data_IF_140739472763
#
_entry.id   IF_140739472763
#
_cell.length_a   1.000
_cell.length_b   1.000
_cell.length_c   1.000
_cell.angle_alpha   90.00
_cell.angle_beta   90.00
_cell.angle_gamma   90.00
#
_symmetry.space_group_name_H-M   'P 1'
#
loop_
_entity.id
_entity.type
_entity.pdbx_description
1 polymer ?
#
# COMPACT_ATOMS: atom_id res chain seq x y z
N UNK A 1 -18.27 0.77 2.91
CA UNK A 1 -18.83 1.02 1.61
C UNK A 1 -18.12 0.46 0.63
N UNK A 2 -17.96 -0.21 -0.36
CA UNK A 2 -17.65 -0.89 -1.11
C UNK A 2 -17.03 0.02 -2.51
N UNK A 3 -16.07 0.10 -3.12
CA UNK A 3 -16.03 0.62 -4.63
C UNK A 3 -15.50 -0.47 -5.85
N UNK A 4 -15.72 -0.53 -6.37
CA UNK A 4 -15.18 -1.35 -7.83
C UNK A 4 -14.41 -0.85 -8.51
N UNK A 5 -12.74 -0.81 -8.46
CA UNK A 5 -12.52 -0.02 -9.89
C UNK A 5 -11.54 -1.23 -10.40
N UNK A 6 -12.27 -1.13 -11.89
CA UNK A 6 -12.00 -2.40 -13.17
C UNK A 6 -12.02 -3.64 -12.33
N UNK A 7 -12.77 -4.04 -11.50
CA UNK A 7 -13.14 -5.43 -11.37
C UNK A 7 -12.38 -5.54 -9.27
N UNK A 8 -11.21 -4.12 -9.22
CA UNK A 8 -10.82 -4.72 -8.16
C UNK A 8 -11.99 -3.66 -6.93
N UNK A 9 -12.36 -4.71 -5.70
CA UNK A 9 -12.80 -4.42 -4.80
C UNK A 9 -11.90 -3.34 -3.60
N UNK A 10 -12.58 -2.18 -3.28
CA UNK A 10 -11.95 -1.01 -2.28
C UNK A 10 -12.60 -0.68 -1.17
N UNK A 11 -12.72 -1.08 -0.35
CA UNK A 11 -13.45 -0.68 1.22
C UNK A 11 -13.36 -1.49 2.42
N UNK A 12 -13.80 -0.98 3.13
CA UNK A 12 -13.65 -1.49 4.94
C UNK A 12 -14.07 -3.13 4.86
N UNK A 13 -14.76 -3.89 4.01
CA UNK A 13 -15.30 -5.16 4.13
C UNK A 13 -13.86 -6.35 3.15
N UNK A 14 -12.80 -5.40 2.52
CA UNK A 14 -11.90 -6.01 1.29
C UNK A 14 -10.30 -5.68 1.91
N UNK A 15 -10.00 -6.68 1.31
CA UNK A 15 -8.42 -6.11 1.74
C UNK A 15 -8.09 -5.06 1.20
N UNK A 16 -7.24 -4.77 1.84
CA UNK A 16 -6.31 -3.23 1.40
C UNK A 16 -5.69 -3.46 0.53
N UNK A 17 -5.71 -2.58 -0.58
CA UNK A 17 -5.79 -2.65 -1.55
C UNK A 17 -4.62 -1.56 -1.60
N UNK A 18 -2.99 -2.42 -2.40
CA UNK A 18 -2.05 -1.85 -2.64
C UNK A 18 -1.85 -0.71 -4.23
N UNK A 19 -1.82 -0.03 -4.37
CA UNK A 19 -2.18 0.96 -5.74
C UNK A 19 -0.39 2.20 -5.41
N UNK A 20 -0.24 1.92 -7.27
CA UNK A 20 1.34 2.72 -7.27
C UNK A 20 0.86 3.38 -8.81
N UNK A 21 2.09 4.13 -9.35
CA UNK A 21 1.96 4.95 -10.42
C UNK A 21 3.26 5.08 -11.04
N UNK A 22 3.30 5.30 -11.99
CA UNK A 22 3.88 5.34 -13.13
C UNK A 22 4.93 6.59 -12.86
N UNK A 23 6.02 7.03 -13.29
CA UNK A 23 7.41 8.01 -13.52
C UNK A 23 7.29 8.31 -14.76
N UNK A 24 7.08 7.55 -16.05
CA UNK A 24 7.41 7.57 -17.61
C UNK A 24 6.47 8.59 -18.11
N UNK A 25 6.74 8.98 -18.96
CA UNK A 25 5.97 10.06 -19.65
C UNK A 25 4.71 9.19 -20.58
N UNK A 26 3.56 9.34 -20.35
CA UNK A 26 2.23 8.89 -20.23
C UNK A 26 2.28 9.07 -22.09
N UNK A 27 2.76 10.02 -22.87
CA UNK A 27 2.28 9.90 -24.03
C UNK A 27 3.70 8.80 -24.74
N UNK A 28 4.32 8.44 -24.39
CA UNK A 28 5.16 7.28 -24.67
C UNK A 28 4.41 5.67 -24.27
N UNK A 29 3.50 5.14 -24.89
CA UNK A 29 3.01 4.24 -24.35
C UNK A 29 3.37 2.96 -24.65
N UNK A 30 4.54 2.42 -25.13
CA UNK A 30 5.78 1.66 -24.81
C UNK A 30 5.93 1.38 -23.43
N UNK A 31 6.80 2.64 -23.19
CA UNK A 31 7.79 2.67 -21.83
C UNK A 31 6.27 2.68 -20.81
N UNK A 32 5.62 3.38 -20.76
CA UNK A 32 4.17 3.51 -19.87
C UNK A 32 3.94 2.03 -19.69
N UNK A 33 3.14 1.05 -20.47
CA UNK A 33 2.81 0.10 -20.43
C UNK A 33 3.82 -1.22 -19.75
N UNK A 34 5.63 -0.60 -20.32
CA UNK A 34 6.06 -1.54 -19.60
C UNK A 34 6.48 -1.47 -18.04
N UNK A 35 6.17 -0.16 -17.59
CA UNK A 35 6.77 0.27 -16.43
C UNK A 35 5.13 -0.05 -15.71
N UNK A 36 3.97 -0.28 -16.35
CA UNK A 36 2.67 -0.72 -15.90
C UNK A 36 2.55 -2.21 -15.15
N UNK A 37 3.31 -2.95 -15.92
CA UNK A 37 3.07 -4.55 -16.20
C UNK A 37 4.49 -4.49 -14.72
N UNK A 38 5.50 -3.97 -14.54
CA UNK A 38 6.66 -4.19 -13.49
C UNK A 38 6.36 -3.84 -12.61
N UNK A 39 4.99 -3.00 -11.90
CA UNK A 39 4.57 -2.35 -11.08
C UNK A 39 3.31 -3.68 -10.44
N UNK A 40 2.62 -3.87 -11.64
CA UNK A 40 1.85 -5.25 -11.85
C UNK A 40 2.45 -6.63 -11.01
N UNK A 41 3.85 -6.60 -11.75
CA UNK A 41 3.87 -8.04 -11.29
C UNK A 41 4.78 -8.02 -10.49
N UNK A 42 5.58 -6.64 -9.54
CA UNK A 42 5.51 -6.68 -8.05
C UNK A 42 4.58 -7.03 -6.91
N UNK A 43 2.98 -6.87 -7.68
CA UNK A 43 2.27 -6.80 -6.80
C UNK A 43 1.09 -5.20 -6.58
N UNK A 44 1.26 -4.45 -7.47
CA UNK A 44 0.50 -3.56 -7.79
C UNK A 44 -0.83 -3.95 -8.30
N UNK A 45 -1.92 -3.80 -7.44
CA UNK A 45 -3.47 -4.23 -7.89
C UNK A 45 -4.00 -2.82 -8.56
N UNK A 46 -3.88 -1.73 -8.28
CA UNK A 46 -4.50 -0.50 -9.32
C UNK A 46 -3.17 -0.17 -9.86
N UNK A 47 -2.63 0.49 -10.66
CA UNK A 47 -1.69 1.57 -11.52
C UNK A 47 -2.11 2.90 -12.12
N UNK A 48 -1.97 3.93 -11.32
CA UNK A 48 -2.37 5.36 -11.87
C UNK A 48 -1.08 5.80 -13.06
N UNK A 49 -1.38 6.70 -14.01
CA UNK A 49 -0.69 7.38 -14.98
C UNK A 49 -0.92 8.41 -15.08
N UNK A 50 -0.46 9.91 -15.42
CA UNK A 50 -0.63 11.02 -15.20
C UNK A 50 -1.45 11.47 -16.66
N UNK A 51 -2.10 12.09 -16.99
CA UNK A 51 -3.09 12.01 -18.33
C UNK A 51 -3.06 14.12 -18.21
N UNK A 52 -1.95 14.50 -18.83
CA UNK A 52 -1.72 15.96 -18.62
C UNK A 52 -1.86 16.85 -19.60
N UNK A 53 -1.75 16.08 -21.31
CA UNK A 53 -1.33 16.45 -22.11
C UNK A 53 -2.63 15.55 -23.55
N UNK A 54 -2.76 16.18 -24.58
CA UNK A 54 -3.55 15.25 -25.52
C UNK A 54 -2.88 14.38 -25.91
N UNK A 55 -1.96 14.23 -26.27
CA UNK A 55 -0.55 13.21 -26.16
C UNK A 55 -0.94 11.17 -25.61
N UNK A 56 -0.75 11.94 -24.09
CA UNK A 56 -1.10 11.48 -22.75
C UNK A 56 -2.02 10.77 -23.07
N UNK A 57 -3.34 11.45 -23.52
CA UNK A 57 -4.80 11.32 -23.24
C UNK A 57 -4.99 10.21 -24.30
N UNK A 58 -4.66 10.86 -25.80
CA UNK A 58 -4.54 9.45 -27.02
C UNK A 58 -3.72 8.36 -26.84
N UNK A 59 -2.92 7.90 -26.09
CA UNK A 59 -1.15 7.02 -25.79
C UNK A 59 -2.61 6.14 -24.33
N UNK A 60 -3.48 6.11 -23.77
CA UNK A 60 -3.85 5.61 -22.53
C UNK A 60 -5.04 4.16 -22.78
N UNK A 61 -5.71 4.13 -24.02
CA UNK A 61 -5.78 3.29 -24.53
C UNK A 61 -4.98 2.33 -25.10
N UNK A 62 -3.86 2.60 -26.01
CA UNK A 62 -2.79 1.70 -26.29
C UNK A 62 -1.97 1.43 -24.93
N UNK A 63 -2.41 1.53 -24.10
CA UNK A 63 -1.34 1.28 -22.69
C UNK A 63 -2.31 0.42 -21.78
N UNK A 64 -3.72 0.69 -21.73
CA UNK A 64 -4.30 -0.13 -21.34
C UNK A 64 -4.81 -1.50 -22.18
N UNK A 65 -4.54 -1.42 -23.17
CA UNK A 65 -4.99 -2.65 -24.32
C UNK A 65 -3.51 -3.63 -24.24
N UNK A 66 -2.38 -3.37 -23.67
CA UNK A 66 -1.06 -4.04 -22.61
C UNK A 66 -0.93 -4.49 -21.69
N UNK A 67 -2.08 -4.46 -21.02
CA UNK A 67 -1.99 -4.46 -19.60
C UNK A 67 -2.85 -5.19 -18.82
N UNK A 68 -2.83 -6.14 -17.60
CA UNK A 68 -3.88 -7.05 -17.19
C UNK A 68 -4.21 -6.25 -15.93
N UNK A 69 -3.46 -5.10 -15.42
CA UNK A 69 -4.18 -4.32 -14.48
C UNK A 69 -5.20 -3.32 -14.36
N UNK A 70 -5.81 -2.77 -13.55
CA UNK A 70 -6.66 -1.47 -13.42
C UNK A 70 -5.76 -0.07 -14.02
N UNK A 71 -5.84 0.63 -14.62
CA UNK A 71 -5.37 1.84 -15.22
C UNK A 71 -6.07 3.08 -14.48
N UNK A 72 -5.95 3.31 -13.77
CA UNK A 72 -6.24 5.06 -13.10
C UNK A 72 -5.39 6.40 -13.79
N UNK A 73 -6.47 7.25 -14.33
CA UNK A 73 -6.09 8.36 -14.85
C UNK A 73 -5.73 9.47 -13.56
N UNK A 74 -4.84 10.22 -13.84
CA UNK A 74 -4.53 11.53 -12.84
C UNK A 74 -4.96 12.62 -13.41
N UNK A 75 -5.85 13.19 -13.45
CA UNK A 75 -5.99 14.65 -14.09
C UNK A 75 -5.87 15.85 -12.91
N UNK A 76 -5.06 16.75 -14.05
CA UNK A 76 -5.02 18.34 -12.95
C UNK A 76 -5.43 18.93 -14.06
N UNK A 77 -5.50 20.10 -13.66
CA UNK A 77 -6.02 21.51 -14.20
C UNK A 77 -6.93 21.36 -15.61
N UNK A 78 -6.40 21.03 -16.49
CA UNK A 78 -7.16 20.10 -17.79
C UNK A 78 -7.76 19.26 -18.05
N UNK A 79 -8.41 18.29 -16.76
CA UNK A 79 -8.79 17.04 -17.18
C UNK A 79 -9.79 17.35 -17.87
N UNK A 80 -10.37 18.19 -17.22
CA UNK A 80 -12.33 18.17 -17.97
C UNK A 80 -12.32 18.27 -19.42
N UNK A 81 -10.93 18.62 -19.99
CA UNK A 81 -11.06 18.98 -21.39
C UNK A 81 -10.59 17.77 -21.96
N UNK A 82 -9.74 17.05 -21.07
CA UNK A 82 -8.64 15.72 -21.99
C UNK A 82 -9.75 14.75 -21.98
N UNK A 83 -10.81 14.73 -21.24
CA UNK A 83 -11.34 14.00 -20.82
C UNK A 83 -12.81 14.22 -22.00
N UNK A 84 -13.10 15.06 -22.01
CA UNK A 84 -14.14 15.41 -23.35
C UNK A 84 -13.80 15.19 -24.57
N UNK A 85 -12.77 15.65 -24.88
CA UNK A 85 -11.85 15.58 -26.16
C UNK A 85 -11.30 14.16 -26.39
N UNK A 86 -11.40 13.67 -25.66
CA UNK A 86 -10.57 12.11 -25.63
C UNK A 86 -11.89 11.01 -25.09
N UNK A 87 -12.83 10.66 -25.85
CA UNK A 87 -13.76 9.53 -25.02
C UNK A 87 -13.15 8.54 -25.23
N UNK A 88 -12.08 7.92 -26.00
CA UNK A 88 -11.08 6.67 -25.76
C UNK A 88 -10.53 6.59 -24.50
N UNK A 89 -9.77 7.44 -24.13
CA UNK A 89 -9.17 7.48 -22.60
C UNK A 89 -10.61 7.18 -21.98
N UNK A 90 -11.26 7.90 -21.51
CA UNK A 90 -12.28 8.15 -21.01
C UNK A 90 -12.92 6.58 -20.15
N UNK A 91 -12.93 5.80 -21.63
CA UNK A 91 -13.71 4.42 -21.23
C UNK A 91 -12.90 3.51 -21.07
N UNK A 92 -11.67 3.96 -21.60
CA UNK A 92 -10.41 2.80 -20.67
C UNK A 92 -9.66 2.17 -19.67
N UNK A 93 -9.90 3.96 -19.36
CA UNK A 93 -9.77 3.97 -17.52
C UNK A 93 -10.53 3.64 -16.85
N UNK A 94 -10.00 2.95 -15.48
CA UNK A 94 -10.71 2.16 -14.54
C UNK A 94 -11.12 3.08 -13.75
N UNK A 95 -10.84 3.92 -13.39
CA UNK A 95 -10.76 5.11 -12.48
C UNK A 95 -10.39 6.54 -13.04
N UNK A 96 -11.10 7.42 -12.38
CA UNK A 96 -10.42 9.01 -12.36
C UNK A 96 -9.63 9.12 -11.18
N UNK A 97 -8.82 9.88 -10.92
CA UNK A 97 -8.17 10.46 -9.87
C UNK A 97 -7.99 11.98 -10.28
N UNK A 98 -8.92 12.96 -9.03
CA UNK A 98 -9.12 14.40 -9.55
C UNK A 98 -8.81 14.97 -8.15
N UNK A 99 -7.99 16.21 -8.11
CA UNK A 99 -7.40 16.56 -6.81
C UNK A 99 -8.35 18.56 -7.41
N UNK A 100 -9.68 18.41 -6.58
CA UNK A 100 -10.58 19.75 -6.29
C UNK A 100 -9.87 20.98 -6.22
N UNK A 101 -8.62 21.36 -5.81
CA UNK A 101 -8.19 22.64 -5.81
C UNK A 101 -7.19 22.72 -7.25
N UNK A 102 -7.17 21.76 -7.75
CA UNK A 102 -6.13 22.11 -9.64
C UNK A 102 -7.18 21.47 -10.57
N UNK A 103 -8.33 21.87 -10.47
CA UNK A 103 -9.47 21.78 -11.66
C UNK A 103 -9.72 22.77 -12.93
N UNK A 104 -8.63 24.12 -12.30
CA UNK A 104 -8.55 25.14 -12.86
C UNK A 104 -8.92 26.46 -12.17
N UNK A 105 -8.44 27.53 -12.07
CA UNK A 105 -8.64 28.51 -11.10
C UNK A 105 -9.84 29.82 -11.54
N UNK A 106 -10.18 29.34 -12.85
CA UNK A 106 -11.56 30.31 -13.30
C UNK A 106 -12.42 28.69 -13.51
N UNK A 107 -13.91 28.63 -12.97
CA UNK A 107 -14.94 28.08 -12.95
C UNK A 107 -14.54 26.54 -12.71
N UNK A 108 -14.06 26.56 -11.71
CA UNK A 108 -13.42 25.55 -10.41
C UNK A 108 -14.56 24.32 -10.50
N UNK A 109 -15.79 24.66 -10.48
CA UNK A 109 -16.84 23.64 -10.05
C UNK A 109 -17.33 23.17 -11.29
N UNK A 110 -17.65 24.57 -12.07
CA UNK A 110 -17.75 23.36 -13.79
C UNK A 110 -17.08 22.43 -14.48
N UNK A 111 -15.15 22.80 -13.91
CA UNK A 111 -14.97 21.90 -14.76
C UNK A 111 -14.97 20.65 -13.67
N UNK A 112 -15.09 20.41 -11.91
CA UNK A 112 -15.24 19.53 -11.98
C UNK A 112 -16.47 18.55 -11.97
N UNK A 113 -17.40 19.23 -12.20
CA UNK A 113 -18.98 18.87 -12.47
C UNK A 113 -18.49 18.08 -13.94
N UNK A 114 -18.13 18.70 -14.73
CA UNK A 114 -17.60 18.74 -16.25
C UNK A 114 -17.06 16.62 -15.92
N UNK A 115 -15.61 16.62 -15.29
CA UNK A 115 -15.38 15.34 -14.89
C UNK A 115 -16.11 14.65 -14.48
N UNK A 116 -17.07 14.62 -13.53
CA UNK A 116 -17.63 14.31 -12.57
C UNK A 116 -19.38 13.44 -13.70
N UNK A 117 -19.93 14.18 -14.64
CA UNK A 117 -20.58 14.04 -15.76
C UNK A 117 -19.72 12.91 -16.52
N UNK A 118 -18.68 13.38 -17.14
CA UNK A 118 -17.87 12.30 -18.04
C UNK A 118 -17.83 11.01 -16.86
N UNK A 119 -17.50 10.67 -15.81
CA UNK A 119 -17.49 9.75 -14.88
C UNK A 119 -19.29 8.66 -14.57
N UNK A 120 -19.92 9.60 -14.93
CA UNK A 120 -21.26 8.60 -14.49
C UNK A 120 -21.72 8.43 -16.25
N UNK A 121 -21.15 9.35 -17.06
CA UNK A 121 -21.66 8.38 -18.23
C UNK A 121 -20.63 7.55 -18.54
N UNK A 122 -19.85 7.39 -18.36
CA UNK A 122 -18.87 6.22 -18.60
C UNK A 122 -19.08 5.20 -17.33
N UNK A 123 -19.57 5.37 -16.43
CA UNK A 123 -20.10 4.19 -14.72
C UNK A 123 -18.55 4.05 -14.29
N UNK A 124 -17.70 5.13 -14.13
CA UNK A 124 -16.00 4.97 -13.29
C UNK A 124 -16.22 5.58 -12.14
N UNK A 125 -15.93 4.96 -11.16
CA UNK A 125 -15.10 5.82 -9.85
C UNK A 125 -14.53 6.79 -10.20
N UNK A 126 -14.36 7.70 -9.29
CA UNK A 126 -13.78 8.67 -8.61
C UNK A 126 -13.31 8.92 -7.59
N UNK A 127 -11.63 9.05 -7.28
CA UNK A 127 -11.11 9.46 -6.34
C UNK A 127 -10.68 10.83 -5.95
N UNK A 128 -11.57 11.70 -4.91
CA UNK A 128 -11.11 12.90 -4.75
C UNK A 128 -10.07 12.89 -3.88
N UNK A 129 -8.74 13.56 -4.44
CA UNK A 129 -8.10 13.48 -3.91
C UNK A 129 -7.33 15.09 -3.54
N UNK A 130 -7.54 15.29 -2.41
CA UNK A 130 -7.29 16.72 -1.44
C UNK A 130 -5.20 16.62 -1.15
N UNK A 131 -4.59 17.41 -1.15
CA UNK A 131 -3.49 17.36 -0.94
C UNK A 131 -3.06 19.01 -0.45
N UNK A 132 -2.43 19.26 0.42
CA UNK A 132 -2.07 20.20 1.36
C UNK A 132 -1.27 21.41 0.65
N UNK A 133 -0.32 20.91 -0.46
CA UNK A 133 -0.10 21.72 -1.35
C UNK A 133 -0.83 22.04 -2.62
N UNK A 134 -2.13 22.04 -2.57
CA UNK A 134 -2.78 22.22 -3.48
C UNK A 134 -3.82 22.54 -3.31
N UNK A 135 -4.18 22.74 -2.51
CA UNK A 135 -5.79 23.25 -0.88
C UNK A 135 -5.93 24.36 -1.93
N UNK A 136 -7.74 24.56 -2.06
CA UNK A 136 -8.63 25.45 -2.04
C UNK A 136 -8.12 26.77 -1.93
N UNK A 137 -7.16 27.28 -2.17
CA UNK A 137 -6.79 28.92 -1.49
C UNK A 137 -8.44 29.25 -1.11
N UNK A 138 -9.89 29.33 -1.68
CA UNK A 138 -10.80 30.31 -1.42
C UNK A 138 -11.23 29.70 -0.30
N UNK A 139 -11.65 28.38 0.19
CA UNK A 139 -12.01 27.66 1.03
C UNK A 139 -11.23 28.05 2.30
N UNK A 140 -9.74 28.12 2.21
CA UNK A 140 -8.55 27.85 3.17
C UNK A 140 -8.46 29.76 4.14
N UNK A 141 -9.02 30.27 2.87
CA UNK A 141 -9.15 31.95 3.24
C UNK A 141 -9.93 32.84 4.01
N UNK A 142 -11.60 31.82 3.97
CA UNK A 142 -12.91 31.60 4.14
C UNK A 142 -12.63 31.02 5.96
N UNK A 143 -12.05 30.14 5.90
CA UNK A 143 -11.76 29.52 6.74
C UNK A 143 -10.80 30.20 7.71
N UNK A 144 -9.64 30.74 8.02
CA UNK A 144 -9.13 31.31 8.25
C UNK A 144 -9.43 32.96 8.86
N UNK A 145 -10.12 33.62 8.03
CA UNK A 145 -10.85 34.36 8.37
C UNK A 145 -12.30 34.69 9.43
N UNK A 146 -12.60 32.97 9.11
CA UNK A 146 -13.44 32.62 10.67
C UNK A 146 -13.20 32.51 11.75
N UNK A 147 -11.56 31.85 11.61
CA UNK A 147 -10.75 31.58 13.01
C UNK A 147 -10.45 32.92 13.79
N UNK A 148 -9.89 33.84 12.87
CA UNK A 148 -9.21 35.31 13.42
C UNK A 148 -10.91 36.16 14.03
N UNK A 149 -11.73 35.57 13.71
CA UNK A 149 -12.80 36.25 14.48
C UNK A 149 -13.60 35.08 15.68
N UNK A 150 -12.72 34.73 16.13
CA UNK A 150 -13.15 33.89 17.49
C UNK A 150 -12.50 34.60 18.48
N UNK A 151 -12.63 34.38 19.71
CA UNK A 151 -12.28 34.89 20.92
C UNK A 151 -11.59 34.59 21.26
N UNK A 152 -10.61 33.12 21.15
CA UNK A 152 -9.95 32.54 21.26
C UNK A 152 -9.51 31.67 19.61
N UNK A 153 -8.45 32.07 18.73
CA UNK A 153 -8.19 31.46 17.49
C UNK A 153 -7.27 30.26 17.57
N UNK A 154 -7.69 29.64 17.01
CA UNK A 154 -6.69 28.17 16.95
C UNK A 154 -5.70 28.36 15.91
N UNK A 155 -4.58 27.38 16.20
CA UNK A 155 -3.89 27.46 15.02
C UNK A 155 -3.72 27.11 13.63
N UNK A 156 -3.06 27.89 13.07
CA UNK A 156 -3.11 27.85 11.54
C UNK A 156 -2.91 26.39 10.66
N UNK A 157 -1.89 25.60 11.47
CA UNK A 157 -2.02 24.46 11.41
C UNK A 157 -3.60 23.39 11.23
N UNK A 158 -3.98 23.43 12.11
CA UNK A 158 -5.36 23.23 12.35
C UNK A 158 -6.61 23.76 11.66
N UNK A 159 -6.40 24.54 11.34
CA UNK A 159 -7.73 25.54 10.69
C UNK A 159 -7.30 24.81 9.03
N UNK A 160 -6.10 24.49 9.01
CA UNK A 160 -5.75 24.03 7.20
C UNK A 160 -6.26 22.72 6.95
N UNK A 161 -5.40 21.83 8.18
CA UNK A 161 -6.23 20.37 8.19
C UNK A 161 -7.91 20.26 8.21
N UNK A 162 -8.25 21.12 9.24
CA UNK A 162 -10.24 21.74 8.98
C UNK A 162 -10.39 21.79 7.69
N UNK A 163 -9.82 22.70 7.20
CA UNK A 163 -9.74 22.64 5.52
C UNK A 163 -9.48 21.77 3.89
N UNK A 164 -8.62 20.67 4.86
CA UNK A 164 -8.65 19.67 3.69
C UNK A 164 -9.55 18.44 3.95
N UNK A 165 -10.12 18.18 4.98
CA UNK A 165 -11.18 17.79 5.25
C UNK A 165 -12.82 17.97 4.76
N UNK A 166 -12.89 19.29 4.79
CA UNK A 166 -13.86 20.51 4.63
C UNK A 166 -13.72 20.35 2.90
N UNK A 167 -12.61 20.37 2.35
CA UNK A 167 -13.07 20.27 0.64
C UNK A 167 -13.14 19.34 0.21
N UNK A 168 -12.43 17.99 0.76
CA UNK A 168 -12.84 16.29 0.72
C UNK A 168 -14.31 16.28 0.64
N UNK A 169 -14.83 16.54 1.40
CA UNK A 169 -16.23 16.50 2.35
C UNK A 169 -17.31 17.04 1.04
N UNK A 170 -16.95 18.31 0.84
CA UNK A 170 -17.50 18.66 -0.24
C UNK A 170 -17.64 19.09 -1.27
N UNK A 171 -16.19 18.40 -1.80
CA UNK A 171 -16.28 17.66 -2.94
C UNK A 171 -16.94 16.57 -3.65
N UNK A 172 -16.84 15.61 -2.73
CA UNK A 172 -17.79 14.42 -2.34
C UNK A 172 -19.61 14.52 -2.52
N UNK A 173 -20.00 15.81 -1.67
CA UNK A 173 -21.48 16.03 -1.80
C UNK A 173 -21.66 16.72 -2.81
N UNK A 174 -20.65 17.71 -4.02
CA UNK A 174 -20.76 18.39 -5.01
C UNK A 174 -20.96 16.79 -6.21
N UNK A 175 -19.86 16.26 -6.16
CA UNK A 175 -19.67 14.86 -7.17
C UNK A 175 -21.41 14.01 -6.96
N UNK A 176 -21.83 13.58 -6.23
CA UNK A 176 -22.91 13.04 -5.67
C UNK A 176 -24.44 14.00 -6.50
N UNK A 177 -24.21 15.40 -6.15
CA UNK A 177 -25.10 16.18 -6.68
C UNK A 177 -25.01 16.47 -8.16
N UNK A 178 -23.89 16.35 -8.22
CA UNK A 178 -23.82 16.05 -10.42
C UNK A 178 -23.76 14.66 -10.91
N UNK A 179 -24.75 13.97 -9.78
CA UNK A 179 -25.15 12.16 -10.54
C UNK A 179 -24.23 11.44 -10.02
N UNK A 180 -22.67 11.30 -9.81
CA UNK A 180 -22.39 9.93 -8.94
C UNK A 180 -22.66 9.05 -8.18
N UNK A 181 -23.05 8.48 -8.19
CA UNK A 181 -23.69 7.04 -6.92
C UNK A 181 -22.51 7.27 -6.32
N UNK A 182 -23.11 7.26 -4.79
CA UNK A 182 -22.09 7.31 -3.19
C UNK A 182 -21.14 6.30 -3.14
N UNK A 183 -21.30 4.68 -4.19
CA UNK A 183 -20.75 3.37 -4.26
C UNK A 183 -19.90 3.59 -5.30
N UNK A 184 -19.11 5.35 -5.82
CA UNK A 184 -18.76 5.75 -7.16
C UNK A 184 -17.29 6.28 -6.38
N UNK A 185 -17.37 7.38 -5.14
CA UNK A 185 -16.39 7.70 -4.37
C UNK A 185 -15.71 7.04 -3.72
N UNK A 186 -14.15 7.39 -3.59
CA UNK A 186 -13.02 7.31 -2.88
C UNK A 186 -12.53 8.51 -2.29
N UNK A 187 -11.87 9.01 -1.23
CA UNK A 187 -10.86 9.90 -0.64
C UNK A 187 -10.23 10.04 -0.56
N UNK A 188 -8.97 10.77 -0.54
CA UNK A 188 -7.84 11.17 -0.11
C UNK A 188 -7.79 12.40 0.73
N UNK A 189 -6.68 12.45 1.80
CA UNK A 189 -6.47 13.67 2.31
C UNK A 189 -5.05 13.81 2.49
N UNK A 190 -3.83 14.35 1.86
CA UNK A 190 -2.67 13.94 1.85
C UNK A 190 -1.62 15.16 2.20
N UNK A 191 -1.14 14.43 3.09
CA UNK A 191 -0.03 15.72 3.63
C UNK A 191 1.76 14.89 3.68
N UNK A 192 3.42 15.89 3.89
CA UNK A 192 4.08 15.19 3.70
C UNK A 192 4.64 14.68 5.22
N UNK A 193 4.20 15.02 6.25
CA UNK A 193 4.18 15.25 7.50
C UNK A 193 3.13 14.13 8.39
N UNK A 194 3.94 12.96 9.25
CA UNK A 194 3.11 11.60 9.37
C UNK A 194 2.15 12.56 10.75
N UNK A 195 2.45 13.17 11.48
CA UNK A 195 1.47 13.68 12.35
C UNK A 195 0.49 13.88 11.46
N UNK A 196 0.86 14.99 10.91
CA UNK A 196 -0.39 16.06 10.39
C UNK A 196 -1.45 14.63 9.07
N UNK A 197 -0.64 13.57 9.03
CA UNK A 197 -1.29 12.52 7.99
C UNK A 197 -2.29 11.93 8.97
N UNK A 198 -1.91 11.73 9.90
CA UNK A 198 -2.63 10.71 11.17
C UNK A 198 -3.86 11.61 11.56
N UNK A 199 -3.46 13.43 12.28
CA UNK A 199 -4.56 14.23 12.50
C UNK A 199 -5.44 14.09 11.19
N UNK A 200 -5.31 14.41 10.58
CA UNK A 200 -6.40 14.53 8.88
C UNK A 200 -7.17 13.35 8.81
N UNK A 201 -6.48 12.26 8.77
CA UNK A 201 -7.63 11.36 8.58
C UNK A 201 -8.22 10.69 9.67
N UNK A 202 -7.69 11.10 11.67
CA UNK A 202 -8.88 10.62 12.41
C UNK A 202 -9.67 11.87 12.06
N UNK A 203 -9.57 12.78 11.75
CA UNK A 203 -10.64 13.99 11.36
C UNK A 203 -11.73 13.53 10.37
N UNK A 204 -10.93 12.72 9.45
CA UNK A 204 -11.57 12.42 7.97
C UNK A 204 -12.59 11.06 8.30
N UNK A 205 -12.11 10.01 8.62
CA UNK A 205 -13.00 8.66 8.67
C UNK A 205 -14.18 8.95 9.56
N UNK A 206 -14.71 9.86 11.13
CA UNK A 206 -15.85 9.30 11.39
C UNK A 206 -17.07 10.32 10.60
N UNK A 207 -16.38 11.47 9.55
CA UNK A 207 -16.99 11.84 8.75
C UNK A 207 -18.06 11.53 7.35
N UNK A 208 -17.42 10.16 7.19
CA UNK A 208 -18.06 9.68 6.11
C UNK A 208 -18.05 8.18 5.95
N UNK A 209 -18.61 7.46 5.45
CA UNK A 209 -18.14 5.98 5.31
C UNK A 209 -17.53 5.53 3.51
N UNK A 210 -16.81 6.63 2.71
CA UNK A 210 -15.89 6.95 1.57
C UNK A 210 -14.88 6.03 2.29
N UNK A 211 -14.66 4.65 0.69
CA UNK A 211 -13.23 4.07 1.10
C UNK A 211 -12.14 5.52 1.47
N UNK A 212 -11.14 5.11 1.80
CA UNK A 212 -10.17 5.99 1.97
C UNK A 212 -8.77 5.24 1.66
N UNK A 213 -8.03 6.30 0.89
CA UNK A 213 -6.90 5.77 0.08
C UNK A 213 -5.95 6.76 0.75
N UNK A 214 -4.84 6.05 2.01
CA UNK A 214 -3.43 6.32 2.21
C UNK A 214 -2.32 6.60 1.61
N UNK A 215 -1.92 7.71 2.07
CA UNK A 215 -0.39 7.88 1.98
C UNK A 215 0.56 8.99 2.42
N UNK A 216 1.71 9.32 2.65
CA UNK A 216 1.87 10.42 1.95
C UNK A 216 2.51 10.93 1.00
N UNK A 217 2.20 12.32 0.40
CA UNK A 217 3.08 12.79 -0.51
C UNK A 217 4.62 13.09 -0.14
N UNK A 218 5.18 13.11 -0.67
CA UNK A 218 6.69 13.69 -1.01
C UNK A 218 7.30 13.24 0.60
N UNK A 219 6.99 12.25 0.98
CA UNK A 219 7.97 11.08 1.68
C UNK A 219 9.38 11.70 1.91
N UNK A 220 10.17 11.54 0.90
CA UNK A 220 11.42 11.60 0.64
C UNK A 220 12.00 10.32 -0.07
N UNK A 221 13.00 10.51 -0.05
CA UNK A 221 14.33 9.39 -0.59
C UNK A 221 14.28 8.12 0.66
N UNK A 222 14.69 6.85 0.22
CA UNK A 222 15.45 5.77 0.86
C UNK A 222 14.92 5.79 2.50
N UNK A 223 15.90 5.48 3.47
CA UNK A 223 15.33 5.24 4.65
C UNK A 223 14.13 6.05 4.85
N UNK A 224 14.23 7.84 4.70
CA UNK A 224 13.33 8.62 5.21
C UNK A 224 12.32 8.27 4.58
N UNK A 225 12.23 8.21 3.88
CA UNK A 225 11.23 8.32 2.70
C UNK A 225 10.08 6.50 3.41
N UNK A 226 10.67 5.65 3.26
CA UNK A 226 10.15 4.39 4.05
C UNK A 226 9.87 4.67 5.28
N UNK A 227 10.67 5.05 6.26
CA UNK A 227 10.46 5.23 7.66
C UNK A 227 9.11 6.10 8.04
N UNK A 228 9.01 6.97 7.36
CA UNK A 228 7.74 8.09 6.90
C UNK A 228 6.58 7.65 6.56
N UNK A 229 6.77 6.81 5.18
CA UNK A 229 5.57 6.60 4.66
C UNK A 229 5.27 5.01 5.67
N UNK A 230 6.15 4.23 6.42
CA UNK A 230 5.57 2.98 7.38
C UNK A 230 4.86 3.57 8.50
N UNK A 231 5.28 4.54 8.93
CA UNK A 231 5.24 5.34 10.70
C UNK A 231 3.50 5.61 10.41
N UNK A 232 2.91 6.49 9.24
CA UNK A 232 1.87 7.40 8.91
C UNK A 232 0.87 6.69 8.51
N UNK A 233 1.62 5.11 7.67
CA UNK A 233 0.56 4.04 7.21
C UNK A 233 0.02 3.11 8.76
N UNK A 234 0.93 2.85 9.16
CA UNK A 234 1.09 1.57 10.23
C UNK A 234 0.07 2.13 11.18
N UNK A 235 0.19 3.43 11.73
CA UNK A 235 -0.89 4.28 12.46
C UNK A 235 -2.48 4.35 12.63
N UNK A 236 -2.44 4.54 10.99
CA UNK A 236 -4.14 4.49 10.79
C UNK A 236 -4.23 3.47 10.49
N UNK A 237 -3.49 2.02 9.59
CA UNK A 237 -4.38 0.90 9.31
C UNK A 237 -4.60 0.16 10.68
N UNK A 238 -3.75 0.27 11.66
CA UNK A 238 -3.54 -0.30 13.33
C UNK A 238 -5.07 0.41 13.70
N UNK A 239 -5.74 1.88 13.26
CA UNK A 239 -7.24 2.13 13.62
C UNK A 239 -8.42 1.48 13.18
N UNK A 240 -8.03 1.06 12.05
CA UNK A 240 -8.92 0.28 10.79
C UNK A 240 -9.27 1.95 10.18
N UNK A 241 -8.55 2.52 9.74
CA UNK A 241 -8.54 3.65 8.76
C UNK A 241 -7.49 3.11 7.39
N UNK A 242 -8.59 3.21 6.20
CA UNK A 242 -7.97 3.13 4.79
C UNK A 242 -7.89 1.60 4.31
N UNK A 243 -8.50 1.47 2.65
CA UNK A 243 -8.81 0.44 1.85
C UNK A 243 -7.90 0.75 1.49
N UNK A 244 -7.11 1.49 0.69
CA UNK A 244 -6.35 1.53 -0.34
C UNK A 244 -4.78 2.40 -0.32
N UNK A 245 -3.16 2.11 -0.20
CA UNK A 245 -2.46 2.63 0.39
C UNK A 245 -1.92 3.02 -1.35
N UNK A 246 -0.79 3.91 -0.88
CA UNK A 246 0.10 4.21 -1.66
C UNK A 246 1.50 5.30 -1.12
N UNK A 247 2.52 4.17 -1.18
CA UNK A 247 4.54 4.45 -1.00
C UNK A 247 4.65 5.50 -1.67
N UNK A 248 4.85 6.42 -1.50
CA UNK A 248 5.20 7.86 -2.56
C UNK A 248 6.88 7.97 -2.21
N UNK A 249 7.75 6.92 -2.74
CA UNK A 249 8.85 7.44 -2.49
C UNK A 249 9.48 8.48 -3.45
N UNK A 250 10.70 8.84 -3.38
CA UNK A 250 11.58 9.73 -4.35
C UNK A 250 12.50 8.79 -4.35
N UNK A 251 12.52 8.56 -6.19
CA UNK A 251 13.42 7.54 -6.48
C UNK A 251 14.61 7.78 -6.87
N UNK A 252 16.15 6.76 -6.54
CA UNK A 252 17.42 7.31 -7.20
C UNK A 252 16.97 7.38 -8.86
N UNK A 253 18.34 8.06 -9.24
CA UNK A 253 17.98 7.91 -10.80
C UNK A 253 18.22 6.74 -10.99
N UNK A 254 17.98 6.16 -11.85
CA UNK A 254 17.84 4.89 -12.75
C UNK A 254 17.37 3.60 -11.45
N UNK A 255 16.66 4.13 -10.60
CA UNK A 255 16.09 3.35 -9.34
C UNK A 255 15.15 2.21 -9.89
N UNK A 256 14.98 1.29 -9.09
CA UNK A 256 13.65 0.93 -9.28
C UNK A 256 12.37 1.35 -8.68
N UNK A 257 11.35 1.75 -9.90
CA UNK A 257 10.07 1.81 -9.55
C UNK A 257 9.08 1.18 -8.48
N UNK A 258 9.79 -0.27 -8.61
CA UNK A 258 9.01 -1.30 -7.83
C UNK A 258 9.01 -1.00 -6.41
N UNK A 259 10.01 -0.09 -5.64
CA UNK A 259 10.28 -0.08 -4.59
C UNK A 259 9.12 0.09 -3.64
N UNK A 260 8.26 0.85 -4.01
CA UNK A 260 7.27 1.56 -3.50
C UNK A 260 6.08 0.26 -3.31
N UNK A 261 6.13 -0.83 -4.38
CA UNK A 261 4.87 -1.45 -4.16
C UNK A 261 5.72 -2.94 -3.26
N UNK A 262 6.91 -3.02 -2.81
CA UNK A 262 7.60 -3.84 -2.16
C UNK A 262 7.37 -3.03 -0.77
N UNK A 263 7.50 -1.65 -0.43
CA UNK A 263 7.54 -1.22 1.10
C UNK A 263 5.89 -0.89 1.36
N UNK A 264 4.84 -1.18 0.37
CA UNK A 264 3.63 -0.96 1.06
C UNK A 264 3.10 -2.27 1.04
N UNK A 265 3.62 -3.69 0.54
CA UNK A 265 3.25 -5.02 1.25
C UNK A 265 4.26 -5.41 1.79
N UNK A 266 5.04 -4.90 2.42
CA UNK A 266 5.62 -5.18 3.51
C UNK A 266 5.05 -4.22 4.56
N UNK A 267 4.65 -3.14 5.09
CA UNK A 267 3.93 -2.64 5.84
C UNK A 267 2.64 -3.04 6.10
N UNK A 268 2.23 -3.77 5.09
CA UNK A 268 0.79 -4.60 5.24
C UNK A 268 0.70 -5.80 6.24
N UNK A 269 2.20 -7.02 5.73
CA UNK A 269 2.27 -8.18 6.33
C UNK A 269 2.97 -7.85 7.07
N UNK A 270 3.78 -6.64 7.67
CA UNK A 270 4.05 -6.81 9.20
C UNK A 270 3.19 -6.47 10.36
N UNK A 271 2.06 -5.72 9.63
CA UNK A 271 0.73 -5.23 10.56
C UNK A 271 -0.04 -6.82 11.17
N UNK A 272 0.33 -7.63 10.04
CA UNK A 272 -0.52 -8.68 9.73
C UNK A 272 -2.25 -8.78 9.20
N UNK A 273 -1.77 -7.75 8.48
CA UNK A 273 -3.44 -7.22 8.01
C UNK A 273 -3.74 -7.86 6.28
N UNK A 274 -2.16 -8.19 6.05
CA UNK A 274 -2.33 -9.41 4.32
C UNK A 274 -1.19 -9.62 4.31
N UNK A 275 -1.00 -11.18 3.76
CA UNK A 275 0.39 -12.17 3.14
C UNK A 275 0.86 -11.88 1.48
N UNK A 276 1.94 -11.72 1.36
CA UNK A 276 2.11 -11.69 0.02
C UNK A 276 3.62 -12.17 -0.74
N UNK A 277 4.49 -12.73 0.52
CA UNK A 277 5.66 -13.49 0.25
C UNK A 277 5.95 -13.96 1.73
N UNK A 278 6.22 -15.40 1.79
CA UNK A 278 7.39 -15.76 2.65
C UNK A 278 8.06 -14.93 3.44
N UNK A 279 8.01 -15.01 5.12
CA UNK A 279 8.62 -14.04 5.58
C UNK A 279 9.81 -14.92 6.22
N UNK A 280 10.96 -14.63 6.11
CA UNK A 280 12.12 -15.13 6.42
C UNK A 280 12.49 -13.98 8.20
N UNK A 281 12.65 -14.33 9.48
CA UNK A 281 13.34 -14.01 10.46
C UNK A 281 14.32 -14.62 10.42
N UNK A 282 15.38 -13.64 10.44
CA UNK A 282 17.07 -13.54 10.83
C UNK A 282 17.38 -12.72 11.77
N UNK A 283 18.27 -12.94 12.55
CA UNK A 283 19.13 -12.98 13.30
C UNK A 283 19.92 -11.30 13.25
N UNK A 284 19.83 -10.41 13.94
CA UNK A 284 20.78 -9.39 13.54
C UNK A 284 22.38 -9.29 13.76
N UNK A 285 22.67 -10.47 14.24
CA UNK A 285 24.07 -10.78 14.44
C UNK A 285 24.61 -9.99 15.96
N UNK A 286 25.35 -10.74 16.28
CA UNK A 286 26.24 -9.98 17.68
C UNK A 286 27.68 -10.49 17.99
N UNK A 287 28.31 -10.61 19.12
CA UNK A 287 29.62 -11.14 19.18
C UNK A 287 29.34 -12.75 19.36
N UNK A 288 28.29 -13.26 19.49
CA UNK A 288 28.42 -14.77 19.17
C UNK A 288 28.50 -15.37 18.08
N UNK A 289 27.95 -14.23 17.37
CA UNK A 289 28.26 -14.76 15.68
C UNK A 289 29.18 -14.04 14.84
N UNK A 290 30.33 -14.61 14.81
CA UNK A 290 31.44 -14.42 14.46
C UNK A 290 31.44 -14.34 12.56
N UNK A 291 30.82 -15.29 12.15
CA UNK A 291 30.85 -15.47 10.99
C UNK A 291 29.80 -15.00 10.27
N UNK A 292 29.86 -14.80 8.94
CA UNK A 292 28.93 -14.25 7.97
C UNK A 292 27.49 -15.27 7.36
N UNK A 293 27.78 -16.35 7.62
CA UNK A 293 27.32 -17.71 6.68
C UNK A 293 25.57 -17.79 7.60
N UNK A 294 25.19 -17.70 8.36
CA UNK A 294 23.84 -17.12 9.19
C UNK A 294 23.42 -15.85 7.68
N UNK A 295 23.95 -14.54 7.46
CA UNK A 295 23.69 -13.79 6.60
C UNK A 295 23.53 -14.24 5.67
N UNK A 296 24.77 -15.13 4.91
CA UNK A 296 24.50 -15.46 3.64
C UNK A 296 23.23 -16.49 3.22
N UNK A 297 23.08 -17.38 4.65
CA UNK A 297 21.85 -18.16 3.70
C UNK A 297 20.51 -17.64 4.45
N UNK A 298 20.61 -16.34 4.73
CA UNK A 298 19.42 -16.08 4.82
C UNK A 298 19.12 -15.29 3.57
N UNK A 299 20.04 -14.33 3.10
CA UNK A 299 19.72 -13.77 1.94
C UNK A 299 19.51 -14.95 0.75
N UNK A 300 20.21 -16.09 0.70
CA UNK A 300 20.02 -16.91 -0.43
C UNK A 300 18.24 -17.68 0.23
N UNK A 301 18.06 -17.84 0.92
CA UNK A 301 16.70 -18.59 1.32
C UNK A 301 15.63 -16.83 1.16
N UNK A 302 16.01 -15.72 1.03
CA UNK A 302 15.11 -14.55 0.86
C UNK A 302 15.10 -14.76 -0.60
N UNK A 303 16.01 -14.92 -1.61
CA UNK A 303 16.54 -14.84 -2.66
C UNK A 303 15.23 -16.01 -3.34
N UNK A 304 15.85 -17.26 -2.69
CA UNK A 304 15.23 -18.36 -3.43
C UNK A 304 13.57 -18.21 -3.32
N UNK A 305 13.36 -17.36 -1.97
CA UNK A 305 11.67 -17.59 -1.55
C UNK A 305 10.91 -16.58 -2.92
N UNK A 306 11.47 -15.59 -3.13
CA UNK A 306 10.68 -14.35 -4.13
C UNK A 306 11.05 -15.39 -5.22
N UNK A 307 11.94 -15.78 -5.95
CA UNK A 307 12.09 -16.65 -7.30
C UNK A 307 11.27 -17.94 -7.09
N UNK A 308 10.60 -18.39 -6.45
CA UNK A 308 9.93 -19.26 -6.30
C UNK A 308 7.87 -18.96 -5.79
N UNK A 309 7.93 -17.53 -5.99
CA UNK A 309 6.57 -16.82 -5.92
C UNK A 309 6.16 -16.63 -6.94
N UNK A 310 6.31 -16.84 -7.81
CA UNK A 310 5.04 -17.29 -8.95
C UNK A 310 4.46 -18.37 -9.38
N UNK A 311 5.58 -19.34 -9.36
CA UNK A 311 5.32 -20.81 -9.35
C UNK A 311 4.36 -21.27 -8.03
N UNK A 312 5.04 -20.59 -6.43
CA UNK A 312 3.71 -20.96 -5.52
C UNK A 312 2.92 -20.95 -5.60
N UNK A 313 2.96 -19.30 -5.91
CA UNK A 313 1.28 -18.99 -6.06
C UNK A 313 0.29 -19.53 -6.85
N UNK A 314 0.66 -20.33 -7.97
CA UNK A 314 0.39 -20.90 -8.78
C UNK A 314 -0.27 -22.14 -8.52
N UNK A 315 0.65 -22.76 -7.55
CA UNK A 315 0.57 -24.40 -7.42
C UNK A 315 0.29 -24.32 -5.63
N UNK A 316 0.77 -23.33 -4.74
CA UNK A 316 0.35 -23.95 -3.64
C UNK A 316 -0.44 -22.74 -3.32
N UNK A 317 -1.57 -22.18 -3.33
CA UNK A 317 -2.00 -20.97 -2.43
C UNK A 317 -1.92 -21.05 -0.87
N UNK A 318 -2.19 -19.99 -0.53
CA UNK A 318 -1.43 -19.78 1.01
C UNK A 318 -0.27 -19.81 1.59
N UNK A 319 0.53 -20.29 0.68
CA UNK A 319 2.22 -20.41 0.46
C UNK A 319 2.40 -19.07 1.10
N UNK A 320 2.10 -17.98 0.48
CA UNK A 320 2.50 -16.46 1.08
C UNK A 320 2.58 -16.36 2.50
N UNK A 321 1.80 -16.92 3.32
CA UNK A 321 1.84 -17.14 4.87
C UNK A 321 2.80 -17.83 5.63
N UNK A 322 3.58 -18.68 4.66
CA UNK A 322 5.08 -18.94 5.63
C UNK A 322 5.80 -18.34 6.40
N UNK A 323 6.19 -18.53 7.25
CA UNK A 323 7.32 -18.24 8.01
C UNK A 323 8.65 -19.23 8.18
N UNK A 324 9.38 -18.70 7.62
CA UNK A 324 11.34 -19.19 8.23
C UNK A 324 11.49 -18.08 9.03
N UNK A 325 12.52 -18.79 10.06
CA UNK A 325 13.37 -18.17 10.44
C UNK A 325 14.97 -19.05 10.20
N UNK A 326 15.49 -18.06 10.08
CA UNK A 326 17.25 -18.24 10.51
C UNK A 326 18.15 -17.61 11.48
N UNK A 327 18.39 -18.34 12.25
CA UNK A 327 19.07 -17.99 13.17
C UNK A 327 20.43 -18.49 13.49
N UNK A 328 21.52 -17.37 14.51
CA UNK A 328 23.16 -17.52 14.31
C UNK A 328 23.68 -18.13 15.11
N UNK A 329 22.30 -18.94 16.39
CA UNK A 329 23.56 -19.30 17.66
C UNK A 329 22.00 -19.60 18.01
N UNK A 330 22.89 -20.59 19.32
CA UNK A 330 22.24 -21.48 20.16
C UNK A 330 21.20 -20.65 21.07
N UNK A 331 21.35 -19.41 21.24
CA UNK A 331 20.80 -18.61 22.65
C UNK A 331 18.96 -18.16 22.07
N UNK A 332 18.90 -17.87 20.86
CA UNK A 332 17.63 -17.43 20.41
C UNK A 332 17.15 -18.49 19.48
N UNK A 333 18.27 -19.05 18.81
CA UNK A 333 17.86 -19.37 17.73
C UNK A 333 16.63 -20.78 17.64
N UNK A 334 16.82 -21.84 19.12
CA UNK A 334 15.82 -22.81 19.22
C UNK A 334 14.49 -22.37 19.54
N UNK A 335 14.46 -21.22 20.13
CA UNK A 335 12.90 -20.49 20.60
C UNK A 335 12.54 -19.92 19.19
N UNK A 336 12.93 -18.95 18.51
CA UNK A 336 12.65 -18.30 17.52
C UNK A 336 12.29 -19.41 16.15
N UNK A 337 12.99 -20.22 15.98
CA UNK A 337 12.61 -21.39 15.23
C UNK A 337 11.45 -21.83 15.08
N UNK A 338 11.19 -22.44 16.47
CA UNK A 338 10.39 -23.21 16.77
C UNK A 338 8.85 -22.39 16.98
N UNK A 339 9.18 -21.01 16.80
CA UNK A 339 7.96 -20.08 16.49
C UNK A 339 7.60 -20.20 14.93
N UNK A 340 8.17 -20.17 14.11
CA UNK A 340 8.36 -20.32 12.58
C UNK A 340 7.62 -21.26 12.17
N UNK A 341 7.37 -21.78 10.95
CA UNK A 341 6.70 -22.84 10.58
C UNK A 341 7.79 -23.88 9.85
N UNK A 342 8.79 -23.16 9.84
CA UNK A 342 10.11 -23.70 9.42
C UNK A 342 10.81 -22.90 9.86
N UNK A 343 12.06 -23.43 10.55
CA UNK A 343 13.23 -22.64 11.30
C UNK A 343 14.65 -23.48 11.71
N UNK A 344 15.83 -22.83 10.79
CA UNK A 344 16.96 -23.23 11.64
C UNK A 344 17.78 -22.55 12.50
N UNK A 345 18.59 -23.46 12.90
CA UNK A 345 19.65 -22.60 14.52
C UNK A 345 20.97 -22.87 14.50
N UNK A 346 21.66 -22.06 13.22
CA UNK A 346 23.52 -22.05 13.00
C UNK A 346 24.08 -22.58 14.40
N UNK A 347 25.27 -23.13 14.73
CA UNK A 347 26.05 -22.60 15.38
C UNK A 347 26.65 -21.16 15.26
N UNK A 348 26.81 -20.98 16.47
CA UNK A 348 27.67 -19.56 16.66
C UNK A 348 28.77 -19.66 17.21
N UNK A 349 29.69 -19.21 17.18
CA UNK A 349 31.46 -19.01 17.19
C UNK A 349 31.48 -19.92 18.29
N UNK A 350 32.33 -20.66 18.22
CA UNK A 350 32.95 -22.16 19.27
C UNK A 350 31.71 -23.14 19.45
N UNK A 351 30.45 -22.77 19.20
CA UNK A 351 29.64 -23.70 19.04
C UNK A 351 29.52 -25.06 18.31
N UNK A 352 29.02 -26.48 18.67
CA UNK A 352 29.37 -27.47 17.80
C UNK A 352 28.93 -27.28 16.51
N UNK A 353 29.28 -27.58 15.19
CA UNK A 353 28.85 -27.50 14.68
C UNK A 353 27.33 -27.85 13.88
N UNK A 354 26.35 -27.62 14.45
CA UNK A 354 25.02 -28.47 13.79
C UNK A 354 24.08 -27.16 14.01
N UNK A 355 23.33 -27.75 13.19
CA UNK A 355 22.36 -26.94 12.90
C UNK A 355 20.54 -27.73 12.96
N UNK A 356 20.60 -28.04 13.88
CA UNK A 356 18.97 -28.23 14.00
C UNK A 356 17.96 -27.51 13.53
N UNK A 357 17.11 -28.05 12.47
CA UNK A 357 16.17 -27.66 11.92
C UNK A 357 15.10 -28.14 12.88
N UNK A 358 13.63 -27.24 12.99
CA UNK A 358 12.70 -27.01 13.66
C UNK A 358 11.65 -27.01 12.27
N UNK A 359 10.63 -28.35 12.53
CA UNK A 359 9.08 -27.92 11.44
C UNK A 359 8.04 -28.02 12.78
N UNK A 360 7.04 -27.04 12.68
CA UNK A 360 6.04 -26.83 12.95
C UNK A 360 6.13 -26.75 14.76
N UNK A 361 7.36 -26.53 15.13
CA UNK A 361 7.69 -25.81 16.23
C UNK A 361 8.66 -27.84 17.05
N UNK A 362 8.67 -28.55 16.29
CA UNK A 362 9.31 -29.67 16.78
C UNK A 362 10.84 -29.72 15.85
N UNK A 363 12.00 -30.31 16.40
CA UNK A 363 12.61 -30.48 16.40
C UNK A 363 12.85 -31.61 15.20
N UNK A 364 13.12 -31.70 13.91
CA UNK A 364 12.65 -32.33 13.08
C UNK A 364 14.46 -32.99 12.98
N UNK A 365 15.01 -32.92 12.31
CA UNK A 365 16.48 -33.03 11.56
C UNK A 365 17.56 -32.24 12.49
N UNK A 366 18.59 -32.77 12.53
CA UNK A 366 20.06 -31.74 12.89
C UNK A 366 21.25 -31.95 11.59
N UNK A 367 21.32 -30.97 10.48
CA UNK A 367 22.21 -30.81 9.92
C UNK A 367 23.51 -30.68 10.15
N UNK A 368 24.53 -30.57 9.29
CA UNK A 368 25.59 -30.80 9.37
C UNK A 368 26.26 -31.01 8.07
N UNK A 369 27.45 -30.35 8.01
CA UNK A 369 28.47 -30.04 7.16
C UNK A 369 28.44 -29.12 6.01
N UNK A 370 29.22 -29.09 4.74
CA UNK A 370 29.22 -28.11 3.30
C UNK A 370 27.56 -27.76 2.96
N UNK A 371 26.67 -28.94 2.95
CA UNK A 371 25.47 -29.14 2.55
C UNK A 371 24.05 -28.96 3.01
N UNK A 372 24.48 -27.60 4.26
CA UNK A 372 23.30 -27.20 5.20
C UNK A 372 22.43 -26.43 4.45
N UNK A 373 22.56 -25.80 3.43
CA UNK A 373 21.81 -24.52 2.65
C UNK A 373 20.82 -25.37 1.35
N UNK A 374 21.46 -26.26 0.98
CA UNK A 374 20.73 -27.01 0.41
C UNK A 374 20.12 -28.57 0.55
N UNK A 375 20.31 -28.63 1.85
CA UNK A 375 19.53 -29.79 2.57
C UNK A 375 18.17 -28.97 3.31
N UNK A 376 18.61 -27.95 3.67
CA UNK A 376 17.58 -26.86 4.68
C UNK A 376 16.60 -26.53 3.15
N UNK A 377 16.81 -25.96 2.16
CA UNK A 377 16.04 -25.84 1.10
C UNK A 377 15.07 -26.99 0.46
N UNK A 378 15.46 -28.38 0.22
CA UNK A 378 14.71 -29.24 0.28
C UNK A 378 13.33 -29.58 1.41
N UNK A 379 13.96 -29.43 2.48
CA UNK A 379 13.26 -29.62 3.73
C UNK A 379 12.08 -28.65 3.28
N UNK A 380 12.66 -27.62 2.96
CA UNK A 380 11.21 -26.36 2.88
C UNK A 380 10.52 -26.87 1.80
N UNK A 381 11.10 -27.37 0.61
CA UNK A 381 9.79 -27.40 -0.42
C UNK A 381 8.99 -28.53 0.01
N UNK A 382 9.55 -29.33 0.54
CA UNK A 382 8.86 -30.75 1.26
C UNK A 382 7.76 -30.46 2.04
N UNK A 383 8.10 -29.28 2.54
CA UNK A 383 7.10 -28.44 3.68
C UNK A 383 6.06 -27.62 3.28
N UNK A 384 6.76 -26.84 2.11
CA UNK A 384 5.61 -26.27 1.43
C UNK A 384 4.52 -27.42 0.40
N UNK A 385 5.33 -28.10 -0.19
CA UNK A 385 4.41 -29.15 -0.82
C UNK A 385 3.36 -29.59 -0.22
N UNK A 386 3.84 -30.14 1.09
CA UNK A 386 3.05 -31.44 1.84
C UNK A 386 1.66 -30.37 2.35
N UNK A 387 2.22 -29.07 3.07
CA UNK A 387 1.32 -28.05 3.49
C UNK A 387 0.70 -27.39 2.87
N UNK A 388 0.42 -26.71 1.81
CA UNK A 388 -0.02 -26.13 0.93
C UNK A 388 -0.41 -26.96 -1.03
N UNK A 389 0.09 -27.94 -0.91
CA UNK A 389 0.34 -29.00 -2.05
C UNK A 389 -1.74 -29.68 -2.18
N UNK A 390 -2.14 -30.32 -0.50
CA UNK A 390 -3.31 -30.71 -0.81
C UNK A 390 -4.36 -29.73 -0.89
N UNK A 391 -4.53 -28.44 -0.98
CA UNK A 391 -5.78 -27.79 -1.11
C UNK A 391 -6.43 -27.82 -2.79
N UNK A 392 -6.21 -28.64 -3.28
CA UNK A 392 -7.46 -28.72 -4.42
C UNK A 392 -9.16 -29.19 -4.58
N UNK A 393 -9.17 -29.13 -3.15
CA UNK A 393 -11.13 -29.63 -2.27
C UNK A 393 -11.72 -28.71 -1.78
N UNK A 394 -10.58 -27.72 -1.62
CA UNK A 394 -11.78 -26.56 -0.34
C UNK A 394 -11.15 -25.38 -0.97
N UNK A 395 -11.75 -24.54 -1.90
CA UNK A 395 -11.57 -23.05 -1.94
C UNK A 395 -12.64 -22.87 -1.19
N UNK A 396 -12.25 -22.19 -0.03
CA UNK A 396 -13.61 -21.22 1.04
C UNK A 396 -13.32 -21.01 2.45
N UNK A 397 -12.27 -20.70 3.08
CA UNK A 397 -11.93 -20.06 4.26
C UNK A 397 -10.48 -19.36 4.47
N UNK A 398 -10.66 -18.10 3.68
CA UNK A 398 -9.89 -17.17 4.47
C UNK A 398 -10.08 -16.67 5.71
N UNK A 399 -9.21 -17.62 7.12
CA UNK A 399 -9.49 -17.03 8.87
C UNK A 399 -8.86 -15.63 8.33
N UNK A 400 -10.20 -15.01 8.31
CA UNK A 400 -10.16 -13.62 8.88
C UNK A 400 -9.74 -13.47 10.44
N UNK A 401 -8.56 -13.49 10.66
CA UNK A 401 -8.40 -13.16 12.31
C UNK A 401 -8.99 -11.78 12.33
N UNK A 402 -9.80 -12.27 12.92
CA UNK A 402 -10.56 -10.71 13.56
C UNK A 402 -9.57 -10.71 14.72
N UNK A 403 -8.98 -9.50 14.15
CA UNK A 403 -8.16 -8.79 15.51
C UNK A 403 -9.02 -8.23 16.18
N UNK A 404 -9.29 -8.80 17.40
CA UNK A 404 -10.12 -8.24 18.62
C UNK A 404 -9.28 -7.52 19.02
N UNK A 405 -9.52 -6.06 18.87
CA UNK A 405 -8.73 -4.79 19.36
C UNK A 405 -9.56 -5.04 21.15
N UNK A 406 -9.02 -5.83 21.80
CA UNK A 406 -9.23 -5.73 23.36
C UNK A 406 -9.00 -3.98 23.31
N UNK A 407 -10.29 -3.62 23.24
CA UNK A 407 -10.48 -2.38 23.78
C UNK A 407 -9.88 -2.13 25.71
N UNK A 408 -8.59 -1.98 25.77
CA UNK A 408 -8.10 -1.66 27.07
C UNK A 408 -8.10 -0.33 27.23
N UNK A 409 -9.01 0.33 28.49
CA UNK A 409 -9.68 1.38 28.85
C UNK A 409 -8.09 1.72 29.01
N UNK A 410 -7.50 2.61 28.24
CA UNK A 410 -6.66 3.87 28.64
C UNK A 410 -6.99 4.97 29.37
N UNK A 411 -7.04 4.62 30.81
CA UNK A 411 -7.55 5.90 31.02
C UNK A 411 -6.09 7.34 30.81
N UNK A 412 -6.31 8.22 30.44
CA UNK A 412 -5.16 9.58 30.13
C UNK A 412 -5.36 9.62 31.86
N UNK A 413 -4.42 10.08 32.23
CA UNK A 413 -3.80 10.64 33.60
C UNK A 413 -4.53 12.21 33.60
N UNK A 414 -5.47 12.92 34.27
CA UNK A 414 -6.12 13.55 34.56
C UNK A 414 -4.62 14.99 34.90
N UNK A 415 -4.09 15.61 34.20
CA UNK A 415 -3.08 16.49 34.79
C UNK A 415 -3.85 17.59 35.70
N UNK A 416 -3.90 17.34 37.15
CA UNK A 416 -4.18 18.73 37.71
C UNK A 416 -2.66 19.61 38.54
N UNK A 417 -3.51 21.20 37.78
CA UNK A 417 -2.80 22.18 37.72
C UNK A 417 -1.88 23.36 37.05
#
# INVERSE_FOLDING_TARGET
MTVTVGGVPVGSAQPIVVQSMTNTDTADPAATAAQVRALHAAGSELVRVTVNTDEAARAVPAIVAEVDVPVIGDFHYNGHLLLTKHPACARALAKYRINPGNVGTKRRDDNFRTIIQVAVNEGKPVRIGVNWGSLDQQLLTEMMDANAKLAEPRDARDVTMDAMVESAMRSAELAEESGLPHDRVILSAKVSGVQDLVAVYRMLAPRSDYPLHLGLTEAGMGTKGVVASTAGLSILLQEGIGDTIRVSLTPRPGGDRTEEVQVAQQVLQSLGLRSFTPQVTACPGCGRTTSTFFQEMAEEIQTYLRQQRPAWQARFPGSEELRVAVMGCVVNGPGESKHADIGISLPGTAEEPRAPVYVDGALRVTLKGDSIVADFLRILEDYVERRFGKSSGNAGAQRHVAVGVHQADIALPKNHA
#
